data_IF_903219653483
#
_entry.id   IF_903219653483
#
_cell.length_a   1.000
_cell.length_b   1.000
_cell.length_c   1.000
_cell.angle_alpha   90.00
_cell.angle_beta   90.00
_cell.angle_gamma   90.00
#
_symmetry.space_group_name_H-M   'P 1'
#
loop_
_entity.id
_entity.type
_entity.pdbx_description
1 polymer ?
#
# COMPACT_ATOMS: atom_id res chain seq x y z
N UNK A 1 7.50 -44.79 59.10
CA UNK A 1 8.21 -43.85 59.87
C UNK A 1 7.53 -42.00 59.48
N UNK A 2 6.43 -42.32 59.79
CA UNK A 2 6.00 -40.96 61.77
C UNK A 2 6.71 -39.32 61.12
N UNK A 3 5.81 -39.15 61.01
CA UNK A 3 4.93 -37.90 61.92
C UNK A 3 5.87 -36.56 62.10
N UNK A 4 4.82 -35.30 61.54
CA UNK A 4 3.52 -34.87 62.30
C UNK A 4 4.05 -33.45 61.46
N UNK A 5 2.25 -32.57 61.62
CA UNK A 5 1.61 -32.27 62.10
C UNK A 5 1.27 -31.18 63.24
N UNK A 6 1.28 -29.83 62.09
CA UNK A 6 0.80 -28.98 62.89
C UNK A 6 0.31 -28.14 61.84
N UNK A 7 -0.96 -27.14 61.44
CA UNK A 7 -2.19 -27.19 62.01
C UNK A 7 -1.75 -25.58 62.94
N UNK A 8 -2.34 -24.51 62.38
CA UNK A 8 -3.13 -23.17 63.13
C UNK A 8 -3.73 -22.36 61.99
N UNK A 9 -4.87 -22.16 62.09
CA UNK A 9 -5.69 -21.15 62.17
C UNK A 9 -6.39 -20.28 61.00
N UNK A 10 -7.23 -20.39 60.52
CA UNK A 10 -8.36 -19.29 59.84
C UNK A 10 -8.34 -18.28 60.63
N UNK A 11 -7.87 -16.75 60.14
CA UNK A 11 -8.51 -16.10 59.93
C UNK A 11 -9.44 -14.76 59.23
N UNK A 12 -11.15 -15.09 60.00
CA UNK A 12 -11.84 -14.23 59.15
C UNK A 12 -11.56 -12.85 58.39
N UNK A 13 -12.03 -12.37 57.53
CA UNK A 13 -11.58 -10.95 56.97
C UNK A 13 -12.29 -10.69 55.63
N UNK A 14 -13.46 -10.21 56.44
CA UNK A 14 -14.38 -8.86 55.89
C UNK A 14 -15.06 -8.75 54.47
N UNK A 15 -15.44 -9.22 53.74
CA UNK A 15 -16.30 -8.81 52.33
C UNK A 15 -16.92 -7.55 52.43
N UNK A 16 -16.11 -6.43 52.23
CA UNK A 16 -17.16 -5.10 52.30
C UNK A 16 -17.74 -5.19 50.43
N UNK A 17 -19.20 -5.68 50.82
CA UNK A 17 -20.07 -5.29 49.40
C UNK A 17 -20.16 -3.62 50.01
N UNK A 18 -19.84 -2.79 48.50
CA UNK A 18 -20.24 -1.46 48.63
C UNK A 18 -21.52 -1.35 48.16
N UNK A 19 -22.35 -1.40 48.68
CA UNK A 19 -23.93 -1.44 48.15
C UNK A 19 -23.75 0.33 47.59
N UNK A 20 -24.39 0.74 46.50
CA UNK A 20 -24.69 1.43 45.73
C UNK A 20 -26.15 1.88 45.82
N UNK A 21 -27.02 1.87 46.61
CA UNK A 21 -28.23 2.48 47.04
C UNK A 21 -28.52 4.40 47.30
N UNK A 22 -28.19 5.00 46.12
CA UNK A 22 -28.37 6.20 45.90
C UNK A 22 -29.70 6.27 45.14
N UNK A 23 -30.80 6.69 46.27
CA UNK A 23 -32.16 7.35 45.84
C UNK A 23 -32.10 8.42 45.04
N UNK A 24 -32.37 8.36 44.14
CA UNK A 24 -32.79 9.69 43.10
C UNK A 24 -34.09 10.04 43.33
N UNK A 25 -34.09 10.90 44.37
CA UNK A 25 -35.98 11.73 43.95
C UNK A 25 -35.67 12.48 42.78
N UNK A 26 -36.67 12.50 41.76
CA UNK A 26 -36.35 13.21 40.51
C UNK A 26 -37.60 14.08 40.73
N UNK A 27 -37.80 15.12 40.85
CA UNK A 27 -39.22 16.10 40.93
C UNK A 27 -39.40 16.32 39.94
N UNK A 28 -40.44 16.17 38.84
CA UNK A 28 -41.12 15.95 37.59
C UNK A 28 -41.46 17.12 37.48
N UNK A 29 -40.97 18.51 37.81
CA UNK A 29 -40.77 19.94 37.32
C UNK A 29 -39.85 20.04 37.15
N UNK A 30 -38.53 19.64 37.19
CA UNK A 30 -37.08 19.79 36.27
C UNK A 30 -36.88 19.26 35.13
N UNK A 31 -37.78 18.11 35.05
CA UNK A 31 -37.13 17.41 33.78
C UNK A 31 -37.27 18.15 32.78
N UNK A 32 -38.24 18.84 32.09
CA UNK A 32 -38.20 19.72 31.01
C UNK A 32 -36.84 21.00 31.07
N UNK A 33 -36.70 21.48 31.95
CA UNK A 33 -35.32 22.44 31.61
C UNK A 33 -34.44 21.61 31.67
N UNK A 34 -34.06 20.46 32.10
CA UNK A 34 -32.91 19.59 31.84
C UNK A 34 -32.33 19.05 30.33
N UNK A 35 -33.17 18.93 29.86
CA UNK A 35 -33.45 18.30 28.69
C UNK A 35 -33.70 19.18 27.77
N UNK A 36 -33.99 20.44 28.05
CA UNK A 36 -34.24 21.92 26.88
C UNK A 36 -32.34 22.77 27.04
N UNK A 37 -31.87 22.07 28.45
CA UNK A 37 -30.32 22.88 28.23
C UNK A 37 -29.04 22.01 28.01
N UNK A 38 -30.04 20.83 28.05
CA UNK A 38 -29.15 19.72 27.17
C UNK A 38 -28.72 19.58 25.91
N UNK A 39 -29.85 19.65 25.26
CA UNK A 39 -30.48 19.87 23.79
C UNK A 39 -29.89 20.86 23.46
N UNK A 40 -29.74 22.48 24.24
CA UNK A 40 -29.44 23.65 23.50
C UNK A 40 -27.92 23.48 23.35
N UNK A 41 -27.34 22.84 24.66
CA UNK A 41 -25.60 22.64 24.70
C UNK A 41 -25.23 21.32 23.64
N UNK A 42 -26.11 20.45 23.36
CA UNK A 42 -25.46 19.46 22.15
C UNK A 42 -25.59 20.40 20.98
N UNK A 43 -26.55 20.75 20.71
CA UNK A 43 -26.92 22.29 19.54
C UNK A 43 -25.46 23.06 19.58
N UNK A 44 -24.79 23.71 20.56
CA UNK A 44 -24.39 24.16 20.06
C UNK A 44 -23.35 23.88 20.28
N UNK A 45 -22.45 22.78 20.66
CA UNK A 45 -21.46 21.92 20.50
C UNK A 45 -21.39 21.54 18.95
N UNK A 46 -22.23 21.14 18.24
CA UNK A 46 -22.82 20.93 16.85
C UNK A 46 -22.73 21.60 16.13
N UNK A 47 -22.62 22.79 16.78
CA UNK A 47 -22.73 23.93 15.60
C UNK A 47 -20.78 24.65 15.62
N UNK A 48 -20.53 24.28 16.52
CA UNK A 48 -18.84 24.80 16.79
C UNK A 48 -18.39 24.00 16.22
N UNK A 49 -18.55 22.69 16.04
CA UNK A 49 -18.05 21.50 15.42
C UNK A 49 -18.30 21.59 14.09
N UNK A 50 -18.80 22.18 13.46
CA UNK A 50 -19.80 22.12 12.03
C UNK A 50 -18.85 23.36 11.08
N UNK A 51 -18.45 24.76 12.40
CA UNK A 51 -17.47 25.56 12.17
C UNK A 51 -15.82 25.50 12.09
N UNK A 52 -15.58 24.26 12.47
CA UNK A 52 -13.78 24.60 13.09
C UNK A 52 -13.21 23.30 12.17
N UNK A 53 -14.02 22.65 11.36
CA UNK A 53 -13.26 21.75 9.85
C UNK A 53 -13.58 22.04 8.97
N UNK A 54 -13.14 23.56 8.25
CA UNK A 54 -12.25 23.53 7.36
C UNK A 54 -10.91 22.52 7.80
N UNK A 55 -11.09 21.06 7.53
CA UNK A 55 -9.78 20.01 7.35
C UNK A 55 -9.30 21.21 5.61
N UNK A 56 -8.28 21.60 5.64
CA UNK A 56 -7.62 21.65 4.77
C UNK A 56 -7.16 19.73 4.53
N UNK A 57 -7.85 19.37 3.68
CA UNK A 57 -7.51 18.17 2.93
C UNK A 57 -6.52 17.94 2.45
N UNK A 58 -4.80 18.23 2.60
CA UNK A 58 -3.79 17.98 1.93
C UNK A 58 -4.03 16.80 1.40
N UNK A 59 -4.29 16.95 -0.42
CA UNK A 59 -4.26 16.22 -1.08
C UNK A 59 -3.32 15.14 -1.08
N UNK A 60 -3.38 14.41 -0.80
CA UNK A 60 -1.88 12.81 -1.07
C UNK A 60 -1.82 12.84 -2.14
N UNK A 61 -0.42 13.10 -2.73
CA UNK A 61 0.33 12.85 -3.36
C UNK A 61 1.27 11.38 -4.05
N UNK A 62 0.56 10.55 -5.19
CA UNK A 62 1.44 9.53 -5.42
C UNK A 62 2.03 9.61 -6.58
N UNK A 63 3.62 9.18 -6.83
CA UNK A 63 4.73 8.88 -7.62
C UNK A 63 4.34 7.25 -8.29
N UNK A 64 4.20 7.49 -9.58
CA UNK A 64 3.69 6.39 -9.90
C UNK A 64 4.67 5.65 -11.25
N UNK A 65 5.85 5.10 -11.39
CA UNK A 65 6.34 5.01 -12.79
C UNK A 65 5.65 3.89 -13.43
N UNK A 66 6.52 3.74 -14.65
CA UNK A 66 5.74 2.96 -15.67
C UNK A 66 4.10 2.78 -16.15
N UNK A 67 3.70 4.52 -16.10
CA UNK A 67 2.23 4.99 -15.89
C UNK A 67 1.26 4.76 -17.08
N UNK A 68 2.49 4.66 -18.44
CA UNK A 68 1.94 5.19 -19.57
C UNK A 68 0.63 3.85 -20.52
N UNK A 69 0.21 2.89 -19.65
CA UNK A 69 -0.37 1.54 -19.80
C UNK A 69 -0.31 0.53 -19.45
N UNK A 70 -1.46 -0.08 -19.62
CA UNK A 70 -1.43 -1.57 -19.03
C UNK A 70 -1.86 -1.21 -17.32
N UNK A 71 -1.48 -2.17 -16.40
CA UNK A 71 -1.37 -1.76 -15.06
C UNK A 71 -1.14 -0.34 -14.08
N UNK A 72 -0.29 0.14 -14.54
CA UNK A 72 0.82 1.83 -14.33
C UNK A 72 -0.61 2.23 -14.38
N UNK A 73 -1.14 2.79 -15.49
CA UNK A 73 -2.73 3.44 -16.25
C UNK A 73 -3.41 2.92 -15.30
N UNK A 74 -3.82 2.07 -15.14
CA UNK A 74 -5.18 1.55 -14.14
C UNK A 74 -4.65 2.07 -13.13
N UNK A 75 -3.83 1.83 -12.30
CA UNK A 75 -3.33 2.13 -11.36
C UNK A 75 -3.49 3.76 -10.53
N UNK A 76 -3.01 4.60 -11.63
CA UNK A 76 -2.87 5.93 -12.29
C UNK A 76 -4.35 6.98 -11.83
N UNK A 77 -5.75 5.81 -12.61
CA UNK A 77 -6.62 6.58 -12.35
C UNK A 77 -7.27 6.29 -11.45
N UNK A 78 -7.18 5.30 -10.56
CA UNK A 78 -7.92 4.55 -9.39
C UNK A 78 -7.50 5.49 -8.19
N UNK A 79 -6.14 5.79 -8.44
CA UNK A 79 -5.53 6.90 -7.02
C UNK A 79 -6.12 8.13 -7.74
N UNK A 80 -6.16 8.90 -8.54
CA UNK A 80 -6.57 10.01 -9.19
C UNK A 80 -7.99 9.74 -8.46
N UNK A 81 -9.08 8.75 -9.05
CA UNK A 81 -10.07 8.99 -8.31
C UNK A 81 -10.79 8.30 -6.86
N UNK A 82 -9.65 8.23 -6.10
CA UNK A 82 -9.72 8.36 -4.71
C UNK A 82 -9.40 9.63 -4.06
N UNK A 83 -8.72 10.46 -4.70
CA UNK A 83 -8.27 11.98 -4.15
C UNK A 83 -6.69 12.12 -3.80
N UNK A 84 -5.76 10.90 -4.59
CA UNK A 84 -4.73 11.26 -4.93
C UNK A 84 -4.29 12.00 -6.31
N UNK A 85 -3.21 13.20 -6.47
CA UNK A 85 -2.46 14.25 -7.03
C UNK A 85 -1.08 13.08 -7.73
N UNK A 86 -1.57 12.98 -9.16
CA UNK A 86 -0.54 11.58 -9.90
C UNK A 86 0.79 12.42 -10.30
N UNK A 87 1.92 11.67 -10.21
CA UNK A 87 3.11 11.92 -10.51
C UNK A 87 2.96 10.72 -11.22
N UNK A 88 3.05 10.85 -12.90
CA UNK A 88 3.46 9.91 -13.69
C UNK A 88 4.88 9.75 -14.52
N UNK A 89 5.51 8.53 -14.69
CA UNK A 89 6.38 8.30 -15.91
C UNK A 89 6.19 7.17 -16.89
N UNK A 90 6.87 7.62 -18.08
CA UNK A 90 6.85 5.97 -18.51
C UNK A 90 7.81 6.71 -19.99
N UNK A 91 8.20 5.47 -20.98
CA UNK A 91 9.37 5.64 -21.60
C UNK A 91 8.71 6.04 -23.10
N UNK A 92 7.14 6.35 -22.83
CA UNK A 92 6.65 6.79 -23.93
C UNK A 92 5.93 8.12 -23.77
N UNK A 93 5.78 8.99 -24.61
CA UNK A 93 4.73 9.92 -23.98
C UNK A 93 3.23 9.92 -23.27
N UNK A 94 2.88 8.95 -23.31
CA UNK A 94 1.70 8.45 -22.99
C UNK A 94 1.34 8.70 -21.26
N UNK A 95 2.45 8.69 -20.72
CA UNK A 95 1.93 9.06 -19.14
C UNK A 95 2.22 10.71 -18.67
N UNK A 96 2.65 11.66 -20.31
CA UNK A 96 2.55 13.03 -19.54
C UNK A 96 0.72 13.42 -19.98
N UNK A 97 0.08 12.67 -21.36
CA UNK A 97 -0.83 13.09 -21.85
C UNK A 97 -2.11 12.50 -20.08
N UNK A 98 -1.71 10.86 -20.04
CA UNK A 98 -2.42 10.64 -18.85
C UNK A 98 -2.49 11.52 -17.79
N UNK A 99 -0.92 12.31 -17.15
CA UNK A 99 -0.85 12.77 -16.22
C UNK A 99 -2.02 14.15 -16.24
N UNK A 100 -2.17 14.65 -17.14
CA UNK A 100 -2.77 15.92 -17.77
C UNK A 100 -4.69 15.78 -17.18
N UNK A 101 -4.76 14.43 -18.35
CA UNK A 101 -5.96 13.84 -18.00
C UNK A 101 -6.62 14.01 -16.78
N UNK A 102 -5.74 13.43 -15.90
CA UNK A 102 -5.68 13.21 -13.99
C UNK A 102 -5.97 14.52 -13.01
N UNK A 103 -5.87 15.57 -14.03
CA UNK A 103 -5.06 16.62 -13.00
C UNK A 103 -3.84 16.46 -12.17
N UNK A 104 -3.08 15.51 -12.88
CA UNK A 104 -1.70 15.99 -12.06
C UNK A 104 -0.71 16.37 -13.07
N UNK A 105 0.37 15.38 -13.62
CA UNK A 105 1.57 15.42 -14.08
C UNK A 105 2.27 13.95 -14.70
N UNK A 106 2.76 14.04 -15.93
CA UNK A 106 3.65 12.75 -16.37
C UNK A 106 4.64 13.41 -17.00
N UNK A 107 5.45 12.91 -16.82
CA UNK A 107 6.97 13.01 -18.10
C UNK A 107 7.03 11.98 -18.89
N UNK A 108 8.28 11.77 -19.77
CA UNK A 108 8.66 11.32 -20.83
C UNK A 108 9.90 10.52 -20.20
N UNK A 109 10.33 9.35 -19.55
CA UNK A 109 11.79 9.00 -18.88
C UNK A 109 11.47 6.97 -18.61
N UNK A 110 12.64 6.62 -18.36
CA UNK A 110 13.11 5.60 -18.44
C UNK A 110 13.23 5.24 -16.65
N UNK A 111 12.57 3.88 -15.90
CA UNK A 111 13.09 3.45 -14.73
C UNK A 111 14.46 3.30 -14.70
N UNK A 112 15.50 2.55 -15.97
CA UNK A 112 16.63 2.18 -15.71
C UNK A 112 17.59 3.58 -15.88
N UNK A 113 17.22 4.83 -16.32
CA UNK A 113 17.93 5.93 -16.16
C UNK A 113 17.59 6.88 -14.97
N UNK A 114 18.56 7.20 -13.91
CA UNK A 114 18.83 7.35 -12.36
C UNK A 114 18.22 9.00 -12.71
N UNK A 115 18.74 9.85 -13.91
CA UNK A 115 18.27 11.03 -14.45
C UNK A 115 17.11 11.08 -14.36
N UNK A 116 16.34 10.45 -14.94
CA UNK A 116 14.52 10.25 -15.27
C UNK A 116 13.96 10.35 -14.20
N UNK A 117 14.54 9.18 -12.67
CA UNK A 117 13.75 9.05 -11.46
C UNK A 117 14.53 10.38 -11.05
N UNK A 118 15.00 11.19 -11.62
CA UNK A 118 15.52 12.75 -10.12
C UNK A 118 14.29 13.62 -10.62
N UNK A 119 14.11 13.52 -12.29
CA UNK A 119 13.76 14.41 -12.52
C UNK A 119 12.11 14.30 -12.31
N UNK A 120 11.51 13.07 -12.46
CA UNK A 120 10.04 12.27 -11.92
C UNK A 120 10.15 12.89 -10.17
N UNK A 121 10.94 12.63 -9.22
CA UNK A 121 10.92 13.37 -7.72
C UNK A 121 11.19 14.96 -7.32
N UNK A 122 12.02 15.32 -8.18
CA UNK A 122 12.29 16.31 -8.14
C UNK A 122 10.75 17.87 -8.60
N UNK A 123 10.61 16.98 -10.01
CA UNK A 123 9.30 17.35 -10.26
C UNK A 123 8.13 17.79 -9.35
N UNK A 124 8.15 16.44 -9.02
CA UNK A 124 6.86 16.09 -8.01
C UNK A 124 6.74 17.07 -6.97
N UNK A 125 8.06 17.47 -6.13
CA UNK A 125 8.24 18.09 -5.08
C UNK A 125 7.86 19.57 -5.56
N UNK A 126 8.82 19.82 -6.47
CA UNK A 126 8.49 21.86 -6.85
C UNK A 126 7.27 21.72 -7.05
N UNK A 127 5.79 20.92 -7.51
CA UNK A 127 4.78 21.00 -7.94
C UNK A 127 3.75 20.82 -6.40
N UNK A 128 3.97 19.83 -5.44
CA UNK A 128 2.91 19.37 -4.62
C UNK A 128 3.87 19.57 -2.93
N UNK A 129 4.94 19.77 -2.97
CA UNK A 129 5.63 20.30 -1.66
C UNK A 129 6.10 18.68 -0.93
N UNK A 130 5.12 17.34 -1.66
CA UNK A 130 5.40 16.17 -1.28
C UNK A 130 4.87 14.94 -1.87
N UNK A 131 5.47 14.12 -1.41
CA UNK A 131 5.09 12.64 -1.69
C UNK A 131 4.30 11.53 -0.44
N UNK A 132 3.29 11.31 -1.08
CA UNK A 132 3.09 10.26 0.43
C UNK A 132 2.68 8.90 -0.31
N UNK A 133 2.77 8.19 -1.54
CA UNK A 133 2.66 6.99 -2.06
C UNK A 133 3.64 6.90 -3.69
N UNK A 134 4.16 6.01 -3.03
CA UNK A 134 5.02 5.00 -4.32
C UNK A 134 4.84 3.98 -5.45
N UNK A 135 4.27 3.93 -6.40
CA UNK A 135 3.88 2.56 -7.05
C UNK A 135 5.61 2.10 -8.05
N UNK A 136 6.38 1.51 -7.35
CA UNK A 136 7.25 1.04 -8.54
C UNK A 136 6.79 0.29 -9.65
N UNK A 137 6.38 0.64 -10.61
CA UNK A 137 5.58 -0.38 -11.88
C UNK A 137 6.95 -0.34 -12.64
N UNK A 138 6.96 -1.00 -13.83
CA UNK A 138 7.93 -1.72 -14.81
C UNK A 138 7.19 -2.56 -15.98
N UNK A 139 7.93 -2.44 -16.88
CA UNK A 139 7.83 -3.33 -18.34
C UNK A 139 8.31 -4.91 -17.83
N UNK A 140 8.34 -5.59 -18.82
CA UNK A 140 8.97 -7.13 -18.90
C UNK A 140 10.36 -7.20 -19.35
N UNK A 141 11.02 -7.83 -18.68
CA UNK A 141 12.37 -8.13 -18.62
C UNK A 141 12.53 -9.50 -19.39
N UNK A 142 13.79 -9.56 -19.96
CA UNK A 142 14.27 -10.44 -20.79
C UNK A 142 13.97 -11.37 -20.74
N UNK A 143 12.83 -12.61 -21.60
CA UNK A 143 13.09 -13.74 -21.49
C UNK A 143 13.68 -14.87 -22.77
N UNK A 144 13.61 -15.94 -22.26
CA UNK A 144 14.53 -17.13 -22.88
C UNK A 144 14.38 -18.55 -22.14
N UNK A 145 15.41 -18.97 -23.00
CA UNK A 145 15.48 -20.54 -22.26
C UNK A 145 16.82 -19.74 -20.93
N UNK A 146 16.82 -20.59 -20.40
CA UNK A 146 17.53 -20.64 -18.56
C UNK A 146 19.01 -20.45 -19.44
N UNK A 147 20.08 -20.94 -20.02
CA UNK A 147 20.84 -21.19 -19.90
C UNK A 147 21.71 -20.53 -21.20
N UNK A 148 20.59 -19.78 -22.06
CA UNK A 148 20.52 -19.01 -22.89
C UNK A 148 20.52 -17.81 -22.59
N UNK A 149 20.39 -16.89 -21.38
CA UNK A 149 20.17 -15.89 -21.51
C UNK A 149 21.80 -14.40 -21.26
N UNK A 150 21.78 -13.97 -21.66
CA UNK A 150 23.49 -13.18 -21.50
C UNK A 150 23.38 -12.41 -20.29
N UNK A 151 24.81 -12.27 -20.08
CA UNK A 151 24.60 -11.85 -18.55
C UNK A 151 24.63 -9.98 -18.91
N UNK A 152 24.26 -9.60 -20.25
CA UNK A 152 23.95 -8.23 -20.46
C UNK A 152 22.07 -8.40 -20.39
N UNK A 153 21.10 -9.28 -20.59
CA UNK A 153 20.33 -9.57 -20.16
C UNK A 153 20.01 -9.61 -18.60
N UNK A 154 21.01 -10.27 -17.70
CA UNK A 154 20.72 -10.24 -16.89
C UNK A 154 20.66 -9.25 -15.81
N UNK A 155 21.99 -8.26 -16.47
CA UNK A 155 22.25 -6.73 -16.12
C UNK A 155 20.62 -5.71 -16.38
N UNK A 156 20.30 -6.07 -17.33
CA UNK A 156 19.26 -4.99 -17.98
C UNK A 156 18.07 -5.52 -17.18
N UNK A 157 17.45 -6.91 -16.83
CA UNK A 157 16.56 -7.19 -16.00
C UNK A 157 17.15 -6.71 -14.53
N UNK A 158 18.43 -6.49 -14.00
CA UNK A 158 18.94 -6.34 -12.60
C UNK A 158 18.08 -4.80 -12.48
N UNK A 159 18.67 -4.21 -13.72
CA UNK A 159 18.38 -2.46 -13.45
C UNK A 159 16.76 -2.19 -13.81
N UNK A 160 16.06 -3.15 -14.17
CA UNK A 160 14.40 -2.87 -14.87
C UNK A 160 13.64 -3.52 -13.53
N UNK A 161 14.13 -4.38 -12.74
CA UNK A 161 13.09 -4.97 -11.68
C UNK A 161 13.20 -4.85 -10.09
N UNK A 162 14.70 -4.45 -9.93
CA UNK A 162 15.25 -4.45 -8.55
C UNK A 162 15.89 -3.20 -8.52
N UNK A 163 17.28 -2.44 -9.28
CA UNK A 163 17.69 -1.52 -9.06
C UNK A 163 17.15 0.02 -9.08
N UNK A 164 15.95 -0.40 -10.21
CA UNK A 164 14.88 0.30 -10.25
C UNK A 164 14.07 1.14 -8.98
N UNK A 165 13.71 0.15 -8.13
CA UNK A 165 12.87 -0.09 -6.61
C UNK A 165 14.14 1.14 -5.63
N UNK A 166 15.23 0.45 -6.22
CA UNK A 166 16.15 0.98 -4.89
C UNK A 166 16.50 2.49 -5.05
N UNK A 167 16.43 2.71 -6.24
CA UNK A 167 17.02 4.10 -7.00
C UNK A 167 15.78 4.69 -6.42
N UNK A 168 14.32 4.73 -6.83
CA UNK A 168 13.36 5.31 -6.66
C UNK A 168 13.61 5.61 -5.01
N UNK A 169 13.97 4.77 -4.16
CA UNK A 169 13.52 4.68 -2.97
C UNK A 169 14.62 5.46 -2.07
N UNK A 170 15.90 5.69 -2.59
CA UNK A 170 17.08 6.61 -1.75
C UNK A 170 16.91 7.75 -2.38
N UNK A 171 15.83 8.31 -2.93
CA UNK A 171 15.37 9.55 -3.55
C UNK A 171 14.04 9.90 -2.29
N UNK A 172 13.09 9.10 -2.82
CA UNK A 172 11.91 8.93 -1.69
C UNK A 172 11.84 8.81 -0.01
N UNK A 173 12.67 7.73 0.17
CA UNK A 173 13.03 7.75 1.46
C UNK A 173 13.11 9.08 3.05
N UNK A 174 13.94 9.62 2.13
CA UNK A 174 14.43 11.23 2.70
C UNK A 174 12.98 11.83 3.10
N UNK A 175 11.99 11.53 1.76
CA UNK A 175 11.20 12.48 1.92
C UNK A 175 9.85 11.97 3.00
N UNK A 176 9.97 10.99 2.99
CA UNK A 176 8.87 10.38 4.05
C UNK A 176 9.01 10.41 5.24
N UNK A 177 10.40 10.15 5.25
CA UNK A 177 11.00 10.55 7.29
C UNK A 177 11.02 12.03 7.37
N UNK A 178 10.80 13.21 6.46
CA UNK A 178 10.71 14.62 6.42
C UNK A 178 9.58 14.54 7.15
N UNK A 179 8.15 13.91 5.95
CA UNK A 179 6.57 14.03 6.43
C UNK A 179 6.17 13.44 7.41
N UNK A 180 7.02 12.20 7.92
CA UNK A 180 6.07 11.51 9.10
C UNK A 180 5.60 10.08 8.58
N UNK A 181 5.66 9.95 7.39
CA UNK A 181 5.53 8.58 6.52
C UNK A 181 5.23 8.59 5.37
N UNK A 182 4.90 7.19 5.09
CA UNK A 182 4.27 7.05 3.35
C UNK A 182 4.56 5.86 3.28
N UNK A 183 3.56 5.48 2.18
CA UNK A 183 3.32 3.68 1.07
C UNK A 183 3.87 3.27 0.39
N UNK A 184 4.32 1.97 0.14
CA UNK A 184 4.77 1.95 -1.40
C UNK A 184 4.51 0.85 -1.48
N UNK A 185 4.32 0.22 -2.74
CA UNK A 185 3.22 -0.77 -3.45
C UNK A 185 4.76 -1.04 -4.77
N UNK A 186 5.00 -2.39 -4.76
CA UNK A 186 5.95 -2.38 -5.71
C UNK A 186 5.30 -3.45 -6.75
N UNK A 187 5.00 -3.20 -7.85
CA UNK A 187 4.13 -4.77 -8.73
C UNK A 187 5.04 -5.22 -9.24
N UNK A 188 5.07 -6.59 -8.76
CA UNK A 188 6.42 -8.01 -8.84
C UNK A 188 5.38 -8.68 -9.79
N UNK A 189 5.21 -10.39 -9.45
CA UNK A 189 4.47 -10.73 -10.44
C UNK A 189 4.54 -12.26 -9.42
N UNK A 190 3.72 -12.96 -9.96
CA UNK A 190 3.57 -14.87 -8.98
C UNK A 190 4.64 -15.41 -9.35
N UNK A 191 5.18 -14.86 -10.60
CA UNK A 191 6.82 -15.83 -10.38
C UNK A 191 8.11 -15.81 -9.46
N UNK A 192 7.50 -14.50 -8.77
CA UNK A 192 8.25 -14.83 -7.60
C UNK A 192 8.70 -15.85 -6.66
N UNK A 193 7.26 -16.22 -6.59
CA UNK A 193 6.57 -17.29 -5.45
C UNK A 193 6.82 -18.77 -6.42
N UNK A 194 6.09 -18.51 -7.77
CA UNK A 194 6.62 -19.87 -8.12
C UNK A 194 7.06 -19.81 -10.30
N UNK A 195 7.88 -19.84 -9.88
CA UNK A 195 9.07 -19.60 -10.84
C UNK A 195 8.69 -20.74 -11.77
N UNK A 196 8.56 -19.55 -13.27
CA UNK A 196 8.39 -20.00 -14.68
C UNK A 196 9.39 -20.06 -15.48
N UNK A 197 9.94 -21.39 -16.16
CA UNK A 197 11.07 -21.11 -17.00
C UNK A 197 11.50 -20.88 -18.38
N UNK A 198 9.91 -20.20 -19.17
CA UNK A 198 10.08 -19.57 -19.98
C UNK A 198 10.75 -17.35 -19.75
N UNK A 199 10.62 -17.41 -18.27
CA UNK A 199 10.76 -16.32 -17.49
C UNK A 199 12.33 -15.86 -16.49
N UNK A 200 13.04 -17.07 -16.43
CA UNK A 200 13.76 -17.34 -15.48
C UNK A 200 14.49 -15.79 -14.91
N UNK A 201 14.83 -14.68 -15.72
CA UNK A 201 15.40 -13.43 -15.50
C UNK A 201 13.86 -12.79 -14.48
N UNK A 202 12.91 -12.58 -14.69
CA UNK A 202 11.72 -12.44 -14.36
C UNK A 202 11.69 -12.90 -13.33
N UNK A 203 11.80 -14.61 -12.73
CA UNK A 203 11.24 -15.01 -11.64
C UNK A 203 12.40 -14.90 -10.53
N UNK A 204 13.68 -15.16 -10.81
CA UNK A 204 14.97 -14.67 -10.14
C UNK A 204 14.65 -13.33 -9.59
N UNK A 205 14.87 -12.12 -10.03
CA UNK A 205 14.84 -10.49 -10.08
C UNK A 205 13.69 -10.52 -8.69
N UNK A 206 12.55 -10.77 -8.91
CA UNK A 206 11.48 -10.57 -8.35
C UNK A 206 11.29 -11.37 -7.42
N UNK A 207 11.77 -12.54 -6.97
CA UNK A 207 12.08 -13.17 -5.73
C UNK A 207 13.15 -12.13 -4.76
N UNK A 208 14.23 -11.84 -5.38
CA UNK A 208 14.41 -10.62 -5.21
C UNK A 208 14.13 -9.79 -4.32
N UNK A 209 13.36 -9.11 -5.20
CA UNK A 209 12.17 -7.67 -4.74
C UNK A 209 11.85 -8.05 -4.13
N UNK A 210 11.38 -9.20 -3.91
CA UNK A 210 10.65 -9.62 -2.73
C UNK A 210 11.09 -9.97 -1.36
N UNK A 211 11.96 -10.59 -1.09
CA UNK A 211 13.45 -10.14 -0.21
C UNK A 211 13.38 -8.51 0.06
N UNK A 212 13.75 -7.81 -0.98
CA UNK A 212 14.31 -6.20 -0.25
C UNK A 212 12.98 -5.92 0.00
N UNK A 213 11.73 -5.69 -0.50
CA UNK A 213 10.61 -5.48 0.42
C UNK A 213 10.35 -5.93 1.62
N UNK A 214 10.41 -6.59 1.43
CA UNK A 214 10.74 -7.81 3.61
C UNK A 214 11.94 -6.68 4.35
N UNK A 215 13.24 -6.47 3.67
CA UNK A 215 14.27 -5.75 4.01
C UNK A 215 13.96 -4.77 4.44
N UNK A 216 13.56 -4.13 3.49
CA UNK A 216 12.59 -1.98 3.87
C UNK A 216 11.81 -2.28 4.69
N UNK A 217 11.06 -2.80 4.73
CA UNK A 217 9.64 -2.92 5.44
C UNK A 217 10.18 -2.58 7.10
N UNK A 218 10.94 -3.71 7.17
CA UNK A 218 11.63 -4.00 8.55
C UNK A 218 12.26 -2.86 8.83
N UNK A 219 12.91 -2.60 8.15
CA UNK A 219 14.51 -1.05 8.48
C UNK A 219 13.42 0.39 8.68
N UNK A 220 12.09 0.29 8.11
CA UNK A 220 11.52 1.75 8.05
C UNK A 220 9.99 1.88 8.71
N UNK A 221 9.57 0.70 9.33
CA UNK A 221 8.30 0.44 9.29
C UNK A 221 7.98 1.05 11.37
N UNK A 222 9.02 1.21 11.89
CA UNK A 222 9.14 2.36 13.31
C UNK A 222 9.22 4.15 12.78
N UNK A 223 9.22 4.15 10.99
CA UNK A 223 9.00 5.31 10.89
C UNK A 223 7.84 5.48 10.21
N UNK A 224 6.89 4.45 10.47
CA UNK A 224 5.42 5.19 9.44
C UNK A 224 5.87 4.65 8.27
N UNK A 225 6.63 4.51 7.51
CA UNK A 225 7.13 3.67 6.17
C UNK A 225 6.66 2.74 6.05
N UNK A 226 5.11 1.93 5.37
CA UNK A 226 5.25 0.78 4.36
C UNK A 226 5.77 0.67 3.57
N UNK A 227 6.30 -0.69 3.35
CA UNK A 227 5.84 -1.06 1.82
C UNK A 227 5.74 -2.47 1.64
N UNK A 228 4.60 -3.14 0.54
CA UNK A 228 4.06 -4.08 0.33
C UNK A 228 5.00 -4.18 -1.40
N UNK A 229 4.57 -5.63 -1.80
CA UNK A 229 4.70 -6.21 -3.11
C UNK A 229 3.19 -6.50 -3.43
N UNK A 230 2.66 -6.41 -5.04
CA UNK A 230 1.53 -6.92 -5.22
C UNK A 230 1.91 -8.03 -6.30
N UNK A 231 1.35 -9.49 -6.36
CA UNK A 231 2.42 -10.24 -7.16
C UNK A 231 0.91 -10.88 -8.23
N UNK A 232 0.90 -9.69 -9.34
CA UNK A 232 0.11 -10.37 -9.86
C UNK A 232 0.38 -11.63 -10.89
N UNK A 233 -1.11 -12.35 -10.94
CA UNK A 233 -0.75 -13.42 -12.03
C UNK A 233 -1.33 -12.87 -13.46
N UNK A 234 -1.67 -13.64 -14.28
CA UNK A 234 -1.93 -13.46 -16.03
C UNK A 234 -3.26 -12.34 -16.18
N UNK A 235 -2.39 -11.23 -16.38
CA UNK A 235 -3.55 -10.02 -16.44
C UNK A 235 -4.31 -9.62 -17.91
N UNK A 236 -4.98 -8.75 -18.31
CA UNK A 236 -5.70 -8.28 -19.24
C UNK A 236 -5.33 -7.60 -20.30
N UNK A 237 -3.52 -6.71 -19.38
CA UNK A 237 -2.53 -6.17 -20.17
C UNK A 237 -2.16 -7.29 -21.31
N UNK A 238 -1.98 -8.18 -20.95
CA UNK A 238 -1.81 -9.37 -22.02
C UNK A 238 -2.01 -10.42 -22.92
N UNK A 239 -1.99 -10.90 -24.01
CA UNK A 239 -2.58 -11.41 -25.05
C UNK A 239 -3.01 -12.71 -23.88
N UNK A 240 -4.49 -13.27 -24.08
CA UNK A 240 -5.39 -14.08 -23.43
C UNK A 240 -5.48 -14.95 -24.57
N UNK A 241 -4.37 -16.48 -24.26
CA UNK A 241 -4.74 -17.77 -24.96
C UNK A 241 -5.67 -18.78 -23.87
N UNK A 242 -6.68 -19.67 -24.65
CA UNK A 242 -7.18 -20.64 -23.84
C UNK A 242 -6.30 -21.80 -22.87
N UNK A 243 -4.80 -22.12 -23.69
CA UNK A 243 -3.77 -22.65 -22.56
C UNK A 243 -3.43 -21.80 -21.53
N UNK A 244 -3.27 -20.74 -21.92
CA UNK A 244 -3.01 -19.86 -20.03
C UNK A 244 -4.35 -19.90 -19.09
N UNK A 245 -5.68 -19.74 -19.75
CA UNK A 245 -6.52 -19.57 -18.64
C UNK A 245 -7.32 -20.88 -17.99
N UNK A 246 -6.63 -22.13 -18.68
CA UNK A 246 -6.58 -23.43 -18.33
C UNK A 246 -5.68 -23.52 -16.82
N UNK A 247 -4.90 -22.82 -17.08
CA UNK A 247 -3.59 -22.62 -15.86
C UNK A 247 -4.34 -21.88 -14.92
N UNK A 248 -5.47 -21.21 -14.72
CA UNK A 248 -6.04 -20.52 -13.95
C UNK A 248 -6.97 -20.90 -13.36
N UNK A 249 -7.18 -20.98 -11.97
CA UNK A 249 -8.24 -21.63 -11.30
C UNK A 249 -9.62 -20.77 -11.42
N UNK A 250 -8.97 -19.73 -11.03
CA UNK A 250 -10.25 -18.61 -11.38
C UNK A 250 -11.02 -18.69 -12.92
N UNK A 251 -10.43 -19.13 -13.45
CA UNK A 251 -11.03 -19.62 -15.31
C UNK A 251 -10.60 -18.45 -16.27
N UNK A 252 -10.27 -17.26 -15.94
CA UNK A 252 -9.82 -16.05 -16.67
C UNK A 252 -8.51 -15.37 -16.55
N UNK A 253 -8.27 -14.16 -16.80
CA UNK A 253 -7.26 -13.65 -16.73
C UNK A 253 -7.59 -12.59 -15.61
N UNK A 254 -6.78 -12.33 -14.69
CA UNK A 254 -7.11 -10.99 -13.93
C UNK A 254 -7.36 -9.72 -14.68
N UNK A 255 -7.98 -8.77 -14.36
CA UNK A 255 -8.41 -7.10 -15.14
C UNK A 255 -7.03 -6.41 -14.35
N UNK A 256 -6.87 -5.39 -14.73
CA UNK A 256 -5.88 -4.19 -14.74
C UNK A 256 -6.53 -3.47 -13.36
N UNK A 257 -8.04 -3.32 -13.46
CA UNK A 257 -8.38 -2.60 -12.42
C UNK A 257 -8.70 -3.73 -11.68
N UNK A 258 -8.53 -5.01 -11.05
CA UNK A 258 -8.44 -5.88 -10.04
C UNK A 258 -7.16 -5.46 -9.28
N UNK A 259 -5.99 -5.23 -10.19
CA UNK A 259 -4.68 -4.89 -9.20
C UNK A 259 -4.97 -3.12 -9.01
N UNK A 260 -5.32 -2.62 -9.74
CA UNK A 260 -5.36 -1.01 -9.04
C UNK A 260 -6.17 -0.98 -7.75
N UNK A 261 -7.22 -1.98 -7.57
CA UNK A 261 -8.24 -1.58 -6.63
C UNK A 261 -6.98 -2.05 -5.38
N UNK A 262 -6.40 -3.32 -5.54
CA UNK A 262 -5.46 -3.90 -4.58
C UNK A 262 -4.46 -2.56 -4.00
N UNK A 263 -3.28 -2.10 -5.06
CA UNK A 263 -2.93 -0.99 -4.98
C UNK A 263 -3.36 -0.43 -4.25
N UNK A 264 -4.07 0.78 -4.37
CA UNK A 264 -5.06 1.59 -3.91
C UNK A 264 -5.51 1.41 -2.07
N UNK A 265 -6.00 -0.04 -2.31
CA UNK A 265 -6.39 -0.61 -0.85
C UNK A 265 -4.78 -0.42 0.31
N UNK A 266 -3.65 -0.99 -0.74
CA UNK A 266 -2.35 -1.24 0.04
C UNK A 266 -1.89 -0.18 1.04
N UNK A 267 -1.99 1.22 -0.36
CA UNK A 267 -1.72 2.41 -0.27
C UNK A 267 -2.60 3.79 1.03
N UNK A 268 -3.65 2.90 1.01
CA UNK A 268 -4.73 3.65 1.93
C UNK A 268 -4.49 3.35 3.76
N UNK A 269 -5.19 4.28 4.45
CA UNK A 269 -4.81 4.01 6.01
C UNK A 269 -5.38 2.72 6.53
N UNK A 270 -6.55 1.89 5.75
CA UNK A 270 -6.72 0.94 6.20
C UNK A 270 -5.98 -0.14 6.10
N UNK A 271 -4.98 -0.31 5.01
CA UNK A 271 -4.01 -0.96 5.35
C UNK A 271 -2.86 -0.83 6.53
N UNK A 272 -3.24 0.28 7.32
CA UNK A 272 -1.78 0.82 7.90
C UNK A 272 -1.13 -0.20 8.88
N UNK A 273 -1.58 -1.68 9.03
CA UNK A 273 -1.02 -3.00 9.59
C UNK A 273 -0.26 -3.40 8.94
N UNK A 274 -0.35 -3.20 7.54
CA UNK A 274 0.08 -4.33 6.19
C UNK A 274 1.53 -3.28 5.73
N UNK A 275 2.54 -4.26 6.20
CA UNK A 275 4.31 -3.78 5.53
C UNK A 275 4.77 -5.30 5.73
N UNK A 276 6.15 -5.04 4.79
CA UNK A 276 6.79 -6.53 3.94
C UNK A 276 5.92 -7.47 3.53
N UNK A 277 5.13 -7.44 3.53
CA UNK A 277 3.89 -8.33 2.74
C UNK A 277 4.04 -8.27 0.86
N UNK A 278 4.09 -9.96 0.38
CA UNK A 278 3.73 -10.42 -1.08
C UNK A 278 2.14 -10.67 -1.18
N UNK A 279 1.73 -9.85 -1.57
CA UNK A 279 -0.04 -9.99 -2.20
C UNK A 279 -0.27 -10.78 -3.19
N UNK A 280 -0.85 -12.27 -3.48
CA UNK A 280 -0.74 -12.58 -4.72
C UNK A 280 -2.33 -12.07 -5.24
N UNK A 281 -2.30 -11.66 -6.47
CA UNK A 281 -3.70 -11.40 -7.29
C UNK A 281 -3.45 -12.01 -8.43
N UNK A 282 -3.97 -13.67 -8.62
CA UNK A 282 -3.36 -14.19 -9.32
C UNK A 282 -4.47 -15.54 -10.04
N UNK A 283 -5.45 -15.22 -9.14
CA UNK A 283 -6.70 -16.12 -9.77
C UNK A 283 -6.16 -17.70 -9.05
N UNK A 284 -5.59 -17.57 -7.79
CA UNK A 284 -5.00 -19.29 -7.46
C UNK A 284 -4.15 -19.78 -8.30
N UNK A 285 -3.34 -19.37 -9.24
CA UNK A 285 -2.68 -19.97 -10.23
C UNK A 285 -1.21 -20.62 -9.34
N UNK A 286 -0.84 -19.75 -8.46
CA UNK A 286 0.24 -20.50 -7.71
C UNK A 286 -0.71 -21.01 -6.37
N UNK A 287 0.20 -22.72 -6.33
CA UNK A 287 -0.47 -23.57 -5.30
C UNK A 287 0.41 -23.84 -3.92
N UNK A 288 0.81 -23.05 -3.93
CA UNK A 288 2.27 -22.90 -2.63
C UNK A 288 1.32 -22.20 -1.18
N UNK A 289 1.14 -22.80 -0.05
CA UNK A 289 1.54 -22.05 0.91
C UNK A 289 2.22 -21.30 1.80
#
# INVERSE_FOLDING_TARGET
MAADGKGVAASSGCRKTIGWRQKYWFDSRNRCAYITTMARRMAAARRRNRNEEHIVTVEKVALITAAGKGMGAAIARELAATGYRVALMSPSGSAVALGEELGGFGIQGSVTEEADIDKLVQETIARYGRIDAVVNNTGHPPKGELLAITDDNWHAGLDLILLNVVRVMRRVTPIFQKQGGGAVVNISSFAADAPEQPMPVSSALRAALSAWTRLYAERYAAENIRMNAVLPGFIDSWPETPEIVARIPAGRFGKTGEIAKTVAFLLSDGAGYITGQNIRVDGAIVKAL
#
